data_IF_940660203696
#
_entry.id   IF_940660203696
#
_cell.length_a   1.000
_cell.length_b   1.000
_cell.length_c   1.000
_cell.angle_alpha   90.00
_cell.angle_beta   90.00
_cell.angle_gamma   90.00
#
_symmetry.space_group_name_H-M   'P 1'
#
loop_
_entity.id
_entity.type
_entity.pdbx_description
1 polymer ?
#
# COMPACT_ATOMS: atom_id res chain seq x y z
N UNK A 1 -0.75 3.75 -3.99
CA UNK A 1 0.02 2.86 -5.21
C UNK A 1 1.35 3.65 -5.67
N UNK A 2 0.77 4.80 -6.71
CA UNK A 2 2.01 5.37 -7.53
C UNK A 2 3.11 5.94 -6.79
N UNK A 3 3.52 6.24 -5.55
CA UNK A 3 4.05 6.63 -4.71
C UNK A 3 5.42 5.73 -4.44
N UNK A 4 5.00 4.17 -4.76
CA UNK A 4 5.54 3.11 -4.37
C UNK A 4 6.42 3.23 -5.76
N UNK A 5 6.52 3.86 -6.52
CA UNK A 5 7.25 3.97 -7.80
C UNK A 5 8.75 4.98 -8.04
N UNK A 6 8.43 6.08 -7.04
CA UNK A 6 9.37 7.04 -6.52
C UNK A 6 10.04 7.30 -4.88
N UNK A 7 9.32 6.13 -4.13
CA UNK A 7 9.74 6.14 -2.86
C UNK A 7 11.40 5.44 -2.96
N UNK A 8 12.27 6.18 -1.91
CA UNK A 8 13.11 5.16 -1.20
C UNK A 8 13.43 3.64 -1.17
N UNK A 9 14.23 3.26 -0.94
CA UNK A 9 14.28 1.99 -0.78
C UNK A 9 13.54 1.42 -1.38
N UNK A 10 12.82 1.57 -2.36
CA UNK A 10 12.59 0.87 -3.65
C UNK A 10 12.68 0.32 -5.02
N UNK A 11 13.40 -0.70 -5.27
CA UNK A 11 13.77 -0.66 -6.41
C UNK A 11 13.08 -1.03 -7.86
N UNK A 12 11.32 -1.85 -7.59
CA UNK A 12 10.27 -1.56 -8.76
C UNK A 12 8.79 -1.30 -7.74
N UNK A 13 8.19 0.08 -8.17
CA UNK A 13 7.15 0.26 -7.28
C UNK A 13 5.90 -0.84 -7.84
N UNK A 14 5.41 -1.06 -7.26
CA UNK A 14 3.81 -1.50 -7.48
C UNK A 14 3.27 -1.39 -8.74
N UNK A 15 2.68 -2.17 -9.72
CA UNK A 15 2.28 -2.17 -10.83
C UNK A 15 0.60 -1.71 -10.70
N UNK A 16 0.19 -1.39 -12.17
CA UNK A 16 -1.28 -0.71 -12.31
C UNK A 16 -2.27 -2.03 -11.42
N UNK A 17 -2.22 -3.19 -11.48
CA UNK A 17 -3.13 -4.72 -10.51
C UNK A 17 -2.75 -4.39 -9.56
N UNK A 18 -1.79 -3.62 -8.63
CA UNK A 18 -2.03 -3.10 -7.35
C UNK A 18 -3.24 -2.29 -6.84
N UNK A 19 -3.35 -1.09 -7.98
CA UNK A 19 -4.59 -0.44 -7.97
C UNK A 19 -5.52 -1.28 -7.60
N UNK A 20 -5.76 -2.30 -9.08
CA UNK A 20 -7.02 -3.02 -8.90
C UNK A 20 -7.48 -3.63 -8.06
N UNK A 21 -6.09 -4.71 -7.26
CA UNK A 21 -6.09 -5.29 -5.77
C UNK A 21 -6.96 -4.67 -4.65
N UNK A 22 -6.17 -3.25 -4.60
CA UNK A 22 -6.60 -2.54 -3.83
C UNK A 22 -7.62 -1.91 -3.67
N UNK A 23 -8.50 -1.42 -4.92
CA UNK A 23 -9.77 -1.38 -5.08
C UNK A 23 -10.85 -2.55 -4.31
N UNK A 24 -10.55 -3.66 -5.13
CA UNK A 24 -11.89 -4.64 -4.66
C UNK A 24 -11.37 -4.91 -3.53
N UNK A 25 -10.52 -5.03 -2.81
CA UNK A 25 -10.37 -5.65 -1.71
C UNK A 25 -10.70 -4.32 -0.96
N UNK A 26 -10.61 -3.16 -0.28
CA UNK A 26 -11.30 -2.11 0.22
C UNK A 26 -12.85 -2.28 -0.10
N UNK A 27 -13.24 -2.32 -1.25
CA UNK A 27 -14.71 -2.58 -1.70
C UNK A 27 -15.17 -3.65 -0.70
N UNK A 28 -14.61 -5.11 -0.42
CA UNK A 28 -14.63 -6.14 -0.04
C UNK A 28 -14.84 -5.44 1.71
N UNK A 29 -13.52 -4.85 2.44
CA UNK A 29 -13.31 -4.51 3.70
C UNK A 29 -14.95 -3.75 4.27
N UNK A 30 -14.96 -2.95 3.25
CA UNK A 30 -16.14 -1.60 3.38
C UNK A 30 -17.91 -2.54 3.81
N UNK A 31 -18.13 -3.59 3.04
CA UNK A 31 -18.94 -4.71 3.20
C UNK A 31 -18.87 -5.13 4.35
N UNK A 32 -17.83 -6.04 4.59
CA UNK A 32 -17.98 -6.96 5.62
C UNK A 32 -18.01 -5.50 6.97
N UNK A 33 -17.32 -4.70 7.30
CA UNK A 33 -17.70 -3.70 7.70
C UNK A 33 -19.05 -2.97 7.74
N UNK A 34 -20.01 -3.16 7.10
CA UNK A 34 -21.38 -2.96 7.04
C UNK A 34 -21.71 -1.34 6.43
N UNK A 35 -20.56 -0.61 5.47
CA UNK A 35 -20.36 0.67 5.31
C UNK A 35 -21.04 0.70 4.11
N UNK A 36 -21.45 1.42 3.39
CA UNK A 36 -21.96 1.72 2.02
C UNK A 36 -21.23 2.20 1.12
N UNK A 37 -19.80 2.31 1.41
CA UNK A 37 -18.93 3.18 0.70
C UNK A 37 -17.49 2.71 1.08
N UNK A 38 -16.43 3.30 0.37
CA UNK A 38 -15.26 2.74 1.11
C UNK A 38 -14.42 4.06 1.45
N UNK A 39 -14.15 4.19 2.87
CA UNK A 39 -13.75 5.55 2.89
C UNK A 39 -12.13 5.36 3.66
N UNK A 40 -11.51 6.25 3.57
CA UNK A 40 -9.81 6.48 3.31
C UNK A 40 -9.73 5.01 4.28
N UNK A 41 -10.14 4.92 5.39
CA UNK A 41 -9.78 3.95 6.54
C UNK A 41 -9.22 2.36 6.05
N UNK A 42 -10.46 2.29 5.13
CA UNK A 42 -10.25 1.11 4.47
C UNK A 42 -9.68 0.38 3.58
N UNK A 43 -9.21 1.62 2.63
CA UNK A 43 -7.48 1.76 2.13
C UNK A 43 -6.48 1.36 2.62
N UNK A 44 -6.30 2.08 3.77
CA UNK A 44 -5.58 2.21 4.87
C UNK A 44 -5.02 0.89 5.46
N UNK A 45 -5.81 0.13 6.24
CA UNK A 45 -5.77 -0.86 6.60
C UNK A 45 -5.37 -1.62 5.70
N UNK A 46 -5.98 -1.82 4.32
CA UNK A 46 -5.52 -3.07 3.22
C UNK A 46 -4.38 -2.50 3.01
N UNK A 47 -4.08 -1.80 2.83
CA UNK A 47 -2.69 -1.37 2.09
C UNK A 47 -1.27 -2.23 2.16
N UNK A 48 -0.84 -2.48 3.43
CA UNK A 48 0.34 -3.16 3.29
C UNK A 48 -0.26 -4.93 2.75
N UNK A 49 -1.29 -5.23 3.19
CA UNK A 49 -1.24 -6.87 2.78
C UNK A 49 -1.53 -6.87 1.41
N UNK A 50 -1.74 -5.80 0.69
CA UNK A 50 -2.05 -5.52 -0.88
C UNK A 50 -0.69 -5.18 -1.56
N UNK A 51 -0.04 -4.14 -0.83
CA UNK A 51 1.32 -3.57 -1.74
C UNK A 51 2.41 -4.13 -1.62
N UNK A 52 2.88 -4.21 -0.12
CA UNK A 52 4.07 -5.01 0.66
C UNK A 52 4.93 -6.17 -0.33
N UNK A 53 3.97 -6.78 -1.06
CA UNK A 53 4.60 -8.21 -2.08
C UNK A 53 4.76 -7.69 -3.06
N UNK A 54 4.26 -6.94 -3.54
CA UNK A 54 4.31 -6.06 -4.96
C UNK A 54 5.41 -5.44 -5.33
N UNK A 55 5.97 -5.13 -4.48
CA UNK A 55 7.24 -4.10 -4.56
C UNK A 55 8.43 -4.89 -4.55
N UNK A 56 9.49 -4.68 -5.16
CA UNK A 56 10.85 -4.95 -5.19
C UNK A 56 11.39 -3.42 -4.07
N UNK A 57 12.44 -4.25 -3.18
CA UNK A 57 12.84 -3.49 -2.08
C UNK A 57 14.53 -3.20 -2.89
N UNK A 58 15.04 -2.33 -2.96
CA UNK A 58 16.63 -2.30 -2.83
C UNK A 58 17.30 -3.03 -2.17
N UNK A 59 18.23 -3.88 -2.48
CA UNK A 59 19.24 -4.99 -1.44
C UNK A 59 19.42 -4.61 -0.55
N UNK A 60 20.64 -3.22 -0.19
CA UNK A 60 21.38 -2.40 0.55
C UNK A 60 20.15 -2.44 1.57
N UNK A 61 18.37 -1.53 1.33
CA UNK A 61 17.13 -1.69 2.12
C UNK A 61 16.85 -3.52 2.76
N UNK A 62 17.21 -3.91 2.43
CA UNK A 62 16.99 -5.79 2.98
C UNK A 62 18.18 -5.51 4.16
N UNK A 63 19.67 -5.66 3.83
CA UNK A 63 20.60 -5.77 4.65
C UNK A 63 20.43 -5.25 5.85
N UNK A 64 20.24 -4.04 5.96
CA UNK A 64 19.57 -3.11 6.53
C UNK A 64 18.42 -3.61 7.38
N UNK A 65 17.50 -4.32 7.68
CA UNK A 65 16.51 -5.21 8.44
C UNK A 65 15.19 -4.33 7.93
N UNK A 66 15.21 -3.39 6.91
CA UNK A 66 14.08 -2.84 6.25
C UNK A 66 13.37 -3.72 5.64
N UNK A 67 11.76 -3.74 5.96
CA UNK A 67 10.81 -4.77 5.62
C UNK A 67 10.20 -4.15 4.77
N UNK A 68 9.39 -4.61 3.41
CA UNK A 68 8.63 -3.82 2.60
C UNK A 68 7.04 -3.43 3.29
N UNK A 69 6.70 -4.16 4.33
CA UNK A 69 5.28 -3.75 5.33
C UNK A 69 5.98 -2.75 5.56
N UNK A 70 7.08 -2.24 6.44
CA UNK A 70 7.19 -1.16 7.21
C UNK A 70 7.44 0.51 5.66
N UNK A 71 8.05 -0.27 4.74
CA UNK A 71 8.18 1.13 3.84
C UNK A 71 6.89 1.22 2.92
N UNK A 72 6.04 0.33 3.06
CA UNK A 72 4.43 0.63 2.74
C UNK A 72 3.73 1.36 3.73
N UNK A 73 4.32 1.06 5.02
CA UNK A 73 3.31 1.97 6.24
C UNK A 73 4.29 3.38 5.96
N UNK A 74 5.19 3.68 5.47
CA UNK A 74 6.14 4.89 5.89
C UNK A 74 5.10 5.26 4.71
N UNK A 75 5.18 4.99 3.36
CA UNK A 75 4.56 5.45 2.32
C UNK A 75 2.95 5.85 2.31
N UNK A 76 2.33 5.13 2.83
CA UNK A 76 0.98 5.52 3.32
C UNK A 76 0.37 6.77 4.19
N UNK A 77 1.69 6.57 5.05
CA UNK A 77 1.10 7.79 6.38
C UNK A 77 1.92 9.06 5.92
N UNK A 78 3.03 9.23 4.36
CA UNK A 78 2.70 10.30 4.13
C UNK A 78 1.56 11.38 3.25
N UNK A 79 0.88 9.82 2.41
CA UNK A 79 0.18 10.44 1.95
C UNK A 79 -1.50 11.33 2.34
N UNK A 80 -1.66 12.39 1.90
CA UNK A 80 -2.75 12.74 2.44
C UNK A 80 -4.01 12.24 2.13
N UNK A 81 -4.81 12.11 3.63
CA UNK A 81 -5.81 11.91 2.71
C UNK A 81 -6.71 13.00 2.93
N UNK A 82 -7.71 12.87 1.46
CA UNK A 82 -8.78 13.83 0.65
C UNK A 82 -9.70 13.69 2.22
N UNK A 83 -10.38 15.19 1.86
CA UNK A 83 -11.66 16.10 3.32
C UNK A 83 -12.49 15.47 2.45
#
# INVERSE_FOLDING_TARGET
VRATRSADNVAMGASPRASLALMKTAQALALFDGSEFVTPEHIQEIAVAVIAHRIVMDPQARFSGLTAGQLVEDIVKRIAVPA
#
